data_IF_828183066595
#
_entry.id   IF_828183066595
#
_cell.length_a   1.000
_cell.length_b   1.000
_cell.length_c   1.000
_cell.angle_alpha   90.00
_cell.angle_beta   90.00
_cell.angle_gamma   90.00
#
_symmetry.space_group_name_H-M   'P 1'
#
loop_
_entity.id
_entity.type
_entity.pdbx_description
1 polymer ?
#
# COMPACT_ATOMS: atom_id res chain seq x y z
N UNK A 1 38.06 29.35 19.43
CA UNK A 1 37.96 29.67 18.20
C UNK A 1 36.58 29.47 17.78
N UNK A 2 36.10 30.83 17.92
CA UNK A 2 34.85 31.17 16.81
C UNK A 2 34.34 30.32 15.79
N UNK A 3 33.89 29.27 15.40
CA UNK A 3 33.68 29.60 13.63
C UNK A 3 32.22 29.78 13.78
N UNK A 4 31.74 30.80 12.66
CA UNK A 4 30.73 31.72 12.48
C UNK A 4 29.43 30.76 11.43
N UNK A 5 28.35 30.89 12.38
CA UNK A 5 27.17 30.09 11.67
C UNK A 5 26.54 31.37 10.58
N UNK A 6 26.51 30.42 9.27
CA UNK A 6 26.29 31.08 8.47
C UNK A 6 24.53 31.06 8.18
N UNK A 7 24.37 33.00 7.71
CA UNK A 7 22.68 33.15 7.95
C UNK A 7 22.14 32.94 7.03
N UNK A 8 22.47 32.08 5.96
CA UNK A 8 21.49 31.44 5.28
C UNK A 8 20.95 30.15 5.33
N UNK A 9 21.02 29.65 6.93
CA UNK A 9 20.21 28.32 7.43
C UNK A 9 19.24 28.49 8.34
N UNK A 10 18.81 29.62 8.61
CA UNK A 10 18.31 30.32 9.12
C UNK A 10 16.74 30.72 9.35
N UNK A 11 16.58 30.91 7.37
CA UNK A 11 15.25 31.73 7.23
C UNK A 11 14.43 30.61 6.72
N UNK A 12 14.86 29.17 6.51
CA UNK A 12 14.06 27.93 6.14
C UNK A 12 13.42 26.98 7.28
N UNK A 13 13.33 27.59 8.59
CA UNK A 13 13.00 26.62 10.18
C UNK A 13 11.94 26.85 10.32
N UNK A 14 11.13 27.87 9.38
CA UNK A 14 9.92 28.34 10.11
C UNK A 14 8.79 28.63 9.21
N UNK A 15 8.68 27.35 9.22
CA UNK A 15 6.87 27.56 8.05
C UNK A 15 6.04 25.81 8.15
N UNK A 16 6.70 25.22 8.68
CA UNK A 16 5.90 23.65 9.19
C UNK A 16 5.35 24.11 10.37
N UNK A 17 4.49 24.98 11.12
CA UNK A 17 4.05 24.78 12.55
C UNK A 17 2.79 24.36 12.15
N UNK A 18 2.81 23.38 13.15
CA UNK A 18 1.81 22.38 13.74
C UNK A 18 0.72 22.86 13.27
N UNK A 19 0.18 22.53 12.11
CA UNK A 19 -1.44 22.59 11.44
C UNK A 19 -1.83 20.68 12.12
N UNK A 20 -2.14 21.35 13.48
CA UNK A 20 -2.95 19.90 13.77
C UNK A 20 -3.95 19.63 12.59
N UNK A 21 -4.19 18.06 12.55
CA UNK A 21 -5.24 17.72 11.65
C UNK A 21 -6.65 18.48 12.13
N UNK A 22 -6.87 19.38 11.51
CA UNK A 22 -8.35 20.46 11.62
C UNK A 22 -8.52 20.29 10.24
N UNK A 23 -9.11 19.45 10.05
CA UNK A 23 -10.06 19.49 8.80
C UNK A 23 -11.26 20.22 9.27
N UNK A 24 -11.45 20.91 8.13
CA UNK A 24 -12.60 21.92 8.61
C UNK A 24 -13.28 21.50 9.15
N UNK A 25 -14.11 20.62 10.41
CA UNK A 25 -15.24 19.93 10.85
C UNK A 25 -16.81 20.43 11.19
N UNK A 26 -16.70 21.14 10.01
CA UNK A 26 -18.46 21.12 9.98
C UNK A 26 -19.24 19.85 9.42
N UNK A 27 -19.01 19.20 10.25
CA UNK A 27 -19.63 17.75 10.20
C UNK A 27 -21.45 17.98 9.26
N UNK A 28 -21.29 17.53 8.36
CA UNK A 28 -22.67 17.04 8.08
C UNK A 28 -23.68 16.58 8.17
N UNK A 29 -24.62 17.46 8.52
CA UNK A 29 -25.89 16.25 9.92
C UNK A 29 -26.68 15.01 9.71
N UNK A 30 -25.93 14.77 8.39
CA UNK A 30 -26.27 13.34 8.19
C UNK A 30 -24.79 12.33 8.96
N UNK A 31 -23.81 12.72 9.69
CA UNK A 31 -23.07 12.44 10.46
C UNK A 31 -23.48 11.40 11.35
N UNK A 32 -24.19 11.79 11.93
CA UNK A 32 -24.99 10.95 13.15
C UNK A 32 -25.70 9.81 12.18
N UNK A 33 -24.72 8.95 12.70
CA UNK A 33 -25.30 7.87 12.01
C UNK A 33 -25.67 7.27 13.45
N UNK A 34 -27.04 6.77 12.96
CA UNK A 34 -28.00 5.92 14.20
C UNK A 34 -26.83 4.62 14.75
N UNK A 35 -26.36 5.76 16.17
CA UNK A 35 -25.42 4.25 16.58
C UNK A 35 -25.35 2.73 16.49
N UNK A 36 -25.07 1.87 15.65
CA UNK A 36 -25.46 0.59 15.76
C UNK A 36 -24.94 0.16 17.00
N UNK A 37 -25.65 -0.39 17.64
CA UNK A 37 -25.47 -0.93 19.01
C UNK A 37 -24.13 -1.88 19.04
N UNK A 38 -23.60 -1.87 20.12
CA UNK A 38 -21.96 -2.32 20.31
C UNK A 38 -22.62 -3.72 20.40
N UNK A 39 -21.78 -4.32 19.31
CA UNK A 39 -21.78 -6.08 19.25
C UNK A 39 -20.64 -6.33 19.29
N UNK A 40 -19.98 -8.09 19.99
CA UNK A 40 -18.87 -8.67 19.63
C UNK A 40 -18.75 -9.16 18.02
N UNK A 41 -17.48 -9.15 17.57
CA UNK A 41 -17.59 -9.80 15.98
C UNK A 41 -18.10 -11.39 16.17
N UNK A 42 -18.47 -11.48 15.53
CA UNK A 42 -18.58 -13.35 15.18
C UNK A 42 -18.83 -13.79 13.77
N UNK A 43 -17.75 -14.32 13.42
CA UNK A 43 -17.92 -15.07 11.65
C UNK A 43 -18.58 -14.92 11.41
N UNK A 44 -19.79 -16.02 11.94
CA UNK A 44 -20.88 -16.47 10.93
C UNK A 44 -22.24 -15.23 10.66
N UNK A 45 -22.34 -14.39 11.02
CA UNK A 45 -22.94 -13.41 11.02
C UNK A 45 -22.14 -12.23 10.12
N UNK A 46 -20.76 -11.98 10.38
CA UNK A 46 -20.43 -10.78 10.18
C UNK A 46 -19.39 -10.78 8.79
N UNK A 47 -18.80 -12.53 8.96
CA UNK A 47 -17.67 -12.49 7.75
C UNK A 47 -19.01 -13.14 6.69
N UNK A 48 -18.42 -12.50 5.00
CA UNK A 48 -19.55 -12.93 3.80
C UNK A 48 -17.83 -13.21 3.21
N UNK A 49 -17.74 -14.41 3.00
CA UNK A 49 -16.82 -14.77 1.75
C UNK A 49 -17.39 -15.77 0.86
N UNK A 50 -17.23 -15.16 -0.33
CA UNK A 50 -16.96 -16.58 -1.40
C UNK A 50 -15.87 -16.37 -2.34
N UNK A 51 -15.14 -16.98 -2.85
CA UNK A 51 -14.03 -17.17 -3.66
C UNK A 51 -14.48 -16.13 -4.96
N UNK A 52 -13.18 -15.14 -5.01
CA UNK A 52 -13.55 -14.32 -6.18
C UNK A 52 -12.63 -15.04 -7.26
N UNK A 53 -12.69 -14.13 -8.34
CA UNK A 53 -11.58 -14.64 -9.62
C UNK A 53 -10.14 -13.50 -9.18
N UNK A 54 -9.02 -14.03 -9.59
CA UNK A 54 -7.83 -13.91 -9.32
C UNK A 54 -7.20 -13.45 -10.28
N UNK A 55 -6.42 -12.50 -10.61
CA UNK A 55 -5.42 -12.09 -11.42
C UNK A 55 -4.10 -12.81 -11.18
N UNK A 56 -3.51 -13.76 -11.76
CA UNK A 56 -1.92 -14.16 -11.83
C UNK A 56 -0.56 -13.35 -11.80
N UNK A 57 0.32 -13.04 -11.23
CA UNK A 57 1.58 -12.26 -11.41
C UNK A 57 1.67 -12.44 -12.87
N UNK A 58 1.47 -13.61 -13.75
CA UNK A 58 1.92 -13.95 -15.26
C UNK A 58 1.13 -13.00 -16.28
N UNK A 59 -0.09 -13.10 -15.66
CA UNK A 59 -1.21 -12.77 -16.25
C UNK A 59 -0.78 -10.73 -16.52
N UNK A 60 -0.25 -10.40 -15.50
CA UNK A 60 0.13 -8.74 -15.79
C UNK A 60 1.66 -8.95 -15.80
N UNK A 61 2.30 -9.99 -16.56
CA UNK A 61 3.61 -9.41 -17.64
C UNK A 61 5.03 -9.70 -16.38
N UNK A 62 4.31 -9.97 -15.17
CA UNK A 62 5.82 -10.36 -14.06
C UNK A 62 5.93 -11.61 -14.29
N UNK A 63 7.21 -11.83 -13.81
CA UNK A 63 7.58 -13.61 -13.34
C UNK A 63 7.15 -14.12 -12.11
N UNK A 64 7.29 -15.36 -12.07
CA UNK A 64 6.70 -16.14 -11.20
C UNK A 64 7.38 -15.78 -9.82
N UNK A 65 9.00 -15.48 -9.82
CA UNK A 65 9.61 -15.22 -9.23
C UNK A 65 9.49 -13.98 -7.89
N UNK A 66 9.34 -13.00 -9.21
CA UNK A 66 8.86 -11.20 -8.45
C UNK A 66 8.22 -11.43 -7.04
N UNK A 67 7.01 -12.01 -7.29
CA UNK A 67 6.29 -12.53 -5.81
C UNK A 67 6.40 -13.49 -4.77
N UNK A 68 5.50 -13.18 -4.16
CA UNK A 68 5.95 -14.71 -2.92
C UNK A 68 4.59 -15.68 -3.15
N UNK A 69 3.77 -15.22 -3.99
CA UNK A 69 2.68 -16.12 -4.50
C UNK A 69 2.11 -15.85 -6.10
N UNK A 70 1.62 -16.64 -6.76
CA UNK A 70 1.01 -16.68 -8.00
C UNK A 70 0.26 -15.37 -8.23
N UNK A 71 -0.60 -15.56 -7.56
CA UNK A 71 -1.90 -14.54 -7.60
C UNK A 71 -1.59 -13.28 -7.09
N UNK A 72 -1.40 -12.12 -8.41
CA UNK A 72 -0.91 -10.71 -8.11
C UNK A 72 -2.04 -9.63 -7.49
N UNK A 73 -3.19 -9.98 -7.88
CA UNK A 73 -4.53 -9.30 -7.35
C UNK A 73 -5.64 -10.10 -7.03
N UNK A 74 -6.66 -9.93 -6.27
CA UNK A 74 -8.61 -10.11 -6.58
C UNK A 74 -9.30 -9.00 -7.42
N UNK A 75 -10.20 -9.71 -8.25
CA UNK A 75 -10.89 -9.04 -8.19
C UNK A 75 -11.94 -8.74 -6.72
N UNK A 76 -12.48 -7.21 -6.82
CA UNK A 76 -13.36 -6.77 -5.67
C UNK A 76 -14.49 -8.24 -5.01
N UNK A 77 -14.67 -8.66 -3.77
CA UNK A 77 -15.55 -9.43 -3.13
C UNK A 77 -15.70 -8.99 -1.81
N UNK A 78 -17.41 -9.18 -1.79
CA UNK A 78 -18.10 -9.32 -0.49
C UNK A 78 -16.77 -10.31 0.49
N UNK A 79 -16.23 -9.34 1.38
CA UNK A 79 -15.67 -9.76 2.58
C UNK A 79 -16.33 -9.03 4.14
N UNK A 80 -17.07 -8.65 4.75
CA UNK A 80 -17.48 -8.19 5.62
C UNK A 80 -19.10 -7.62 5.26
N UNK A 81 -20.27 -8.42 5.93
CA UNK A 81 -21.12 -7.87 6.07
C UNK A 81 -21.56 -6.44 6.19
N UNK A 82 -22.42 -5.86 5.78
CA UNK A 82 -23.39 -4.14 6.09
C UNK A 82 -23.25 -3.65 7.65
N UNK A 83 -23.12 -5.02 8.40
CA UNK A 83 -23.70 -4.54 9.52
C UNK A 83 -22.38 -4.65 10.54
N UNK A 84 -21.59 -5.15 9.73
CA UNK A 84 -19.58 -5.66 10.03
C UNK A 84 -19.10 -4.10 10.29
N UNK A 85 -19.42 -3.78 8.91
CA UNK A 85 -18.77 -2.58 8.39
C UNK A 85 -19.29 -1.47 9.19
N UNK A 86 -20.93 -1.40 9.83
CA UNK A 86 -21.14 -0.24 10.36
C UNK A 86 -20.53 -0.24 11.94
N UNK A 87 -20.25 -1.54 12.22
CA UNK A 87 -19.53 -1.68 13.47
C UNK A 87 -17.99 -1.13 13.57
N UNK A 88 -17.44 -1.51 12.56
CA UNK A 88 -16.00 -0.66 12.10
C UNK A 88 -15.80 0.44 12.26
N UNK A 89 -16.65 1.04 11.14
CA UNK A 89 -16.76 2.81 11.13
C UNK A 89 -17.08 3.32 12.37
N UNK A 90 -18.15 2.90 13.12
CA UNK A 90 -18.36 3.22 14.74
C UNK A 90 -16.86 3.25 15.19
N UNK A 91 -16.14 2.42 15.30
CA UNK A 91 -14.50 2.18 15.70
C UNK A 91 -13.83 3.70 15.28
N UNK A 92 -13.97 3.42 13.98
CA UNK A 92 -13.02 4.32 13.33
C UNK A 92 -13.24 5.62 13.41
N UNK A 93 -14.81 6.29 13.66
CA UNK A 93 -15.17 7.65 13.89
C UNK A 93 -14.97 8.12 15.46
N UNK A 94 -15.33 6.75 16.31
CA UNK A 94 -14.84 7.31 18.08
C UNK A 94 -13.24 7.89 18.10
N UNK A 95 -12.48 6.83 17.25
CA UNK A 95 -11.09 7.09 17.71
C UNK A 95 -10.45 8.22 17.00
N UNK A 96 -10.99 8.51 15.81
CA UNK A 96 -11.19 9.83 15.13
C UNK A 96 -11.46 11.20 15.92
N UNK A 97 -12.01 11.00 16.38
CA UNK A 97 -12.45 12.05 17.47
C UNK A 97 -12.05 12.42 18.38
N UNK A 98 -11.75 11.18 19.42
CA UNK A 98 -11.28 11.02 20.97
C UNK A 98 -9.83 10.87 20.97
N UNK A 99 -8.80 10.14 20.03
CA UNK A 99 -7.63 9.83 19.87
C UNK A 99 -6.98 10.53 18.77
N UNK A 100 -6.47 11.80 18.76
CA UNK A 100 -6.10 12.31 17.87
C UNK A 100 -4.23 12.17 17.72
N UNK A 101 -3.51 11.27 18.98
CA UNK A 101 -2.09 10.54 18.66
C UNK A 101 -2.12 10.03 17.62
N UNK A 102 -3.48 8.92 16.92
CA UNK A 102 -3.59 7.92 16.10
C UNK A 102 -3.71 8.89 14.65
N UNK A 103 -3.48 9.87 14.48
CA UNK A 103 -3.80 10.44 13.31
C UNK A 103 -2.29 11.02 12.56
N UNK A 104 -2.65 10.69 11.29
CA UNK A 104 -1.00 10.96 10.86
C UNK A 104 -1.82 11.67 9.46
N UNK A 105 -0.60 12.59 8.66
CA UNK A 105 -1.07 13.21 7.38
C UNK A 105 0.45 12.58 6.57
N UNK A 106 0.53 12.52 5.13
CA UNK A 106 1.79 13.05 4.73
C UNK A 106 1.64 13.66 3.07
N UNK A 107 2.58 13.47 2.35
CA UNK A 107 2.39 14.07 0.89
C UNK A 107 2.33 13.34 0.05
N UNK A 108 1.49 12.37 0.18
CA UNK A 108 0.62 11.29 -0.76
C UNK A 108 -0.89 11.08 -0.22
N UNK A 109 -1.08 11.04 1.40
CA UNK A 109 -2.15 10.65 1.70
C UNK A 109 -2.66 12.47 2.96
N UNK A 110 -3.95 12.77 2.94
CA UNK A 110 -4.12 13.87 3.55
C UNK A 110 -4.59 13.76 4.96
N UNK A 111 -5.11 12.43 5.33
CA UNK A 111 -5.68 11.75 6.55
C UNK A 111 -5.72 10.48 6.97
N UNK A 112 -5.02 9.57 7.76
CA UNK A 112 -4.90 8.62 7.93
C UNK A 112 -4.84 8.11 9.76
N UNK A 113 -5.67 7.03 9.81
CA UNK A 113 -5.53 6.76 11.32
C UNK A 113 -4.71 5.20 11.53
N UNK A 114 -3.80 5.13 12.53
CA UNK A 114 -3.10 3.71 12.17
C UNK A 114 -2.39 3.68 14.09
N UNK A 115 -2.24 2.67 14.04
CA UNK A 115 -1.88 1.78 15.11
C UNK A 115 -3.29 2.13 16.54
N UNK A 116 -4.38 1.92 15.75
CA UNK A 116 -5.53 2.53 17.23
C UNK A 116 -5.81 0.91 17.66
N UNK A 117 -6.32 -0.04 16.45
CA UNK A 117 -6.90 -1.18 16.28
C UNK A 117 -6.80 -2.07 18.05
N UNK A 118 -5.80 -2.29 18.18
CA UNK A 118 -5.49 -3.08 19.25
C UNK A 118 -6.18 -2.42 21.05
N UNK A 119 -6.00 -1.58 20.97
CA UNK A 119 -6.64 -0.34 22.03
C UNK A 119 -8.15 -0.25 22.19
N UNK A 120 -8.55 0.06 21.03
CA UNK A 120 -9.37 1.05 20.59
C UNK A 120 -10.45 0.22 19.62
N UNK A 121 -10.94 -0.44 18.87
CA UNK A 121 -11.22 -1.07 18.06
C UNK A 121 -11.52 -2.90 18.02
N UNK A 122 -12.27 -3.52 19.11
CA UNK A 122 -12.03 -4.86 19.82
C UNK A 122 -12.81 -5.16 18.46
N UNK A 123 -13.85 -4.97 18.04
CA UNK A 123 -14.62 -5.35 16.76
C UNK A 123 -13.63 -5.92 15.44
N UNK A 124 -13.08 -4.42 15.40
CA UNK A 124 -12.39 -4.69 14.16
C UNK A 124 -10.82 -5.19 14.45
N UNK A 125 -10.71 -5.77 15.71
CA UNK A 125 -9.64 -6.53 16.20
C UNK A 125 -9.89 -7.85 15.90
N UNK A 126 -10.81 -8.09 16.49
CA UNK A 126 -11.23 -9.65 16.56
C UNK A 126 -11.50 -10.13 15.16
N UNK A 127 -12.48 -9.30 14.32
CA UNK A 127 -12.55 -9.74 12.72
C UNK A 127 -11.43 -9.90 11.85
N UNK A 128 -10.07 -8.88 12.21
CA UNK A 128 -9.37 -9.23 11.16
C UNK A 128 -8.47 -9.97 11.80
N UNK A 129 -8.16 -10.58 12.89
CA UNK A 129 -7.64 -11.28 13.87
C UNK A 129 -8.09 -13.21 13.86
N UNK A 130 -9.38 -13.22 13.60
CA UNK A 130 -10.31 -14.61 13.36
C UNK A 130 -9.82 -15.15 12.18
N UNK A 131 -9.61 -16.61 12.96
CA UNK A 131 -8.88 -18.35 11.93
C UNK A 131 -10.02 -17.43 10.67
N UNK A 132 -11.29 -17.88 10.46
CA UNK A 132 -12.20 -17.64 9.41
C UNK A 132 -11.47 -16.66 8.18
N UNK A 133 -11.41 -15.43 8.91
CA UNK A 133 -11.00 -14.40 8.47
C UNK A 133 -9.51 -14.43 7.27
N UNK A 134 -8.71 -14.94 8.40
CA UNK A 134 -7.36 -15.22 8.05
C UNK A 134 -7.13 -16.29 6.71
N UNK A 135 -7.85 -17.26 7.06
CA UNK A 135 -8.74 -18.67 6.07
C UNK A 135 -9.07 -18.30 4.56
N UNK A 136 -9.90 -16.97 4.49
CA UNK A 136 -10.47 -16.30 3.51
C UNK A 136 -9.14 -15.34 2.85
N UNK A 137 -8.92 -14.84 3.56
CA UNK A 137 -7.81 -13.81 2.96
C UNK A 137 -6.24 -14.71 2.15
N UNK A 138 -5.82 -15.55 2.97
CA UNK A 138 -4.91 -17.07 2.50
C UNK A 138 -5.29 -17.45 1.64
N UNK A 139 -6.72 -17.72 1.44
CA UNK A 139 -7.14 -18.44 0.38
C UNK A 139 -7.03 -17.94 -0.73
N UNK A 140 -7.26 -15.97 -0.98
CA UNK A 140 -7.47 -15.79 -2.04
C UNK A 140 -6.12 -15.61 -2.18
N UNK A 141 -5.31 -15.22 -1.68
CA UNK A 141 -3.68 -14.84 -1.71
C UNK A 141 -2.76 -15.93 -2.30
N UNK A 142 -3.33 -17.10 -2.25
CA UNK A 142 -2.96 -18.69 -2.71
C UNK A 142 -1.30 -18.31 -2.07
N UNK A 143 -1.63 -18.47 -0.88
CA UNK A 143 -0.17 -18.29 0.15
C UNK A 143 -0.71 -18.51 1.75
N UNK A 144 -0.27 -19.19 2.43
CA UNK A 144 -1.01 -18.36 4.25
C UNK A 144 -0.39 -17.26 4.83
N UNK A 145 -1.05 -16.90 5.20
CA UNK A 145 -0.99 -15.06 5.71
C UNK A 145 -1.07 -14.78 6.81
N UNK A 146 -0.67 -13.99 7.25
CA UNK A 146 -1.01 -13.79 8.83
C UNK A 146 -0.83 -11.92 9.04
N UNK A 147 -1.60 -11.57 9.41
CA UNK A 147 -1.55 -9.62 9.77
C UNK A 147 0.13 -9.35 10.05
N UNK A 148 0.88 -8.46 9.61
CA UNK A 148 1.86 -7.89 9.79
C UNK A 148 2.40 -7.81 11.12
N UNK A 149 1.62 -7.26 11.70
CA UNK A 149 1.58 -6.95 13.85
C UNK A 149 0.35 -5.89 13.56
N UNK A 150 0.09 -5.81 14.58
CA UNK A 150 -1.31 -5.02 15.35
C UNK A 150 -1.14 -3.84 15.08
N UNK A 151 0.22 -2.96 14.86
CA UNK A 151 0.00 -1.74 14.41
C UNK A 151 -0.52 -1.38 13.07
N UNK A 152 -0.80 -2.25 11.83
CA UNK A 152 -0.74 -2.42 10.84
C UNK A 152 -2.35 -2.75 10.36
N UNK A 153 -3.01 -3.16 11.62
CA UNK A 153 -4.46 -4.09 11.15
C UNK A 153 -5.21 -2.21 11.32
N UNK A 154 -5.85 -2.69 10.04
CA UNK A 154 -7.32 -1.55 9.37
C UNK A 154 -6.73 -0.23 9.56
N UNK A 155 -5.66 0.39 8.96
CA UNK A 155 -4.88 1.45 9.12
C UNK A 155 -6.03 2.15 7.71
N UNK A 156 -6.68 3.40 8.55
CA UNK A 156 -7.41 4.16 7.79
C UNK A 156 -7.06 5.43 6.82
N UNK A 157 -7.21 5.07 5.50
CA UNK A 157 -7.45 6.34 4.76
C UNK A 157 -8.42 7.08 4.35
N UNK A 158 -8.92 8.04 5.01
CA UNK A 158 -9.66 9.31 5.23
C UNK A 158 -9.80 10.42 4.25
N UNK A 159 -10.58 10.62 3.68
CA UNK A 159 -11.03 11.36 2.42
C UNK A 159 -12.74 12.05 2.65
N UNK A 160 -13.28 13.45 3.10
CA UNK A 160 -14.25 13.70 3.10
C UNK A 160 -14.19 15.05 2.47
N UNK A 161 -15.27 15.57 1.67
CA UNK A 161 -15.48 16.87 1.04
C UNK A 161 -17.31 17.35 1.61
N UNK A 162 -16.86 18.42 1.25
CA UNK A 162 -18.75 19.12 1.35
C UNK A 162 -19.14 18.78 0.25
N UNK A 163 -20.75 18.80 -0.15
CA UNK A 163 -21.71 18.88 -0.41
C UNK A 163 -21.18 19.90 -1.53
N UNK A 164 -21.36 20.90 -1.33
CA UNK A 164 -20.43 21.94 -2.52
C UNK A 164 -19.77 21.76 -3.13
N UNK A 165 -18.61 20.89 -2.97
CA UNK A 165 -17.16 20.19 -3.43
C UNK A 165 -17.69 19.30 -4.25
N UNK A 166 -18.52 18.60 -3.39
CA UNK A 166 -19.20 17.34 -4.75
C UNK A 166 -19.98 17.69 -6.15
N UNK A 167 -21.02 18.89 -5.72
CA UNK A 167 -21.48 19.16 -6.74
C UNK A 167 -20.17 20.30 -7.50
N UNK A 168 -20.00 21.11 -7.38
CA UNK A 168 -18.87 21.63 -8.09
C UNK A 168 -18.18 21.04 -8.72
N UNK A 169 -17.28 19.39 -8.15
CA UNK A 169 -16.83 18.55 -9.16
C UNK A 169 -17.72 17.97 -10.63
N UNK A 170 -18.85 17.40 -9.89
CA UNK A 170 -19.82 16.95 -11.10
C UNK A 170 -20.42 17.96 -11.75
N UNK A 171 -20.45 19.44 -11.54
CA UNK A 171 -20.58 20.46 -12.52
C UNK A 171 -19.37 20.77 -13.46
N UNK A 172 -18.06 20.43 -12.67
CA UNK A 172 -17.10 21.05 -13.83
C UNK A 172 -16.62 19.29 -14.77
N UNK A 173 -17.46 17.92 -13.97
CA UNK A 173 -17.52 16.60 -15.07
C UNK A 173 -18.24 16.96 -16.09
N UNK A 174 -19.31 17.12 -15.54
CA UNK A 174 -20.54 17.75 -16.73
C UNK A 174 -20.21 18.88 -18.22
N UNK A 175 -19.81 19.77 -17.14
CA UNK A 175 -19.02 21.06 -18.26
C UNK A 175 -17.92 20.50 -19.28
N UNK A 176 -16.81 19.35 -18.71
CA UNK A 176 -15.89 18.76 -19.74
C UNK A 176 -16.39 18.16 -20.55
N UNK A 177 -17.40 17.55 -20.01
CA UNK A 177 -18.36 16.69 -20.99
C UNK A 177 -19.04 17.22 -22.32
N UNK A 178 -19.51 17.99 -22.10
CA UNK A 178 -20.09 19.00 -22.75
C UNK A 178 -19.22 19.92 -23.87
N UNK A 179 -17.83 20.01 -23.18
CA UNK A 179 -17.44 20.21 -24.38
C UNK A 179 -16.17 19.56 -25.31
N UNK A 180 -16.16 18.28 -24.71
CA UNK A 180 -15.80 17.09 -25.71
C UNK A 180 -16.86 16.70 -26.43
N UNK A 181 -17.94 16.87 -25.88
CA UNK A 181 -19.28 16.32 -27.36
C UNK A 181 -19.17 17.58 -28.29
N UNK A 182 -18.86 18.60 -28.09
CA UNK A 182 -18.49 19.56 -29.12
C UNK A 182 -17.50 19.67 -30.37
N UNK A 183 -16.19 18.88 -29.80
CA UNK A 183 -15.33 19.23 -30.35
C UNK A 183 -15.38 17.51 -30.65
N UNK A 184 -15.95 16.96 -32.06
CA UNK A 184 -15.57 15.89 -32.73
C UNK A 184 -14.38 15.49 -33.37
N UNK A 185 -13.74 14.72 -32.59
CA UNK A 185 -12.32 14.25 -33.48
C UNK A 185 -11.05 14.44 -33.05
N UNK A 186 -10.72 13.74 -31.56
CA UNK A 186 -9.33 12.68 -31.64
C UNK A 186 -9.73 11.80 -30.05
N UNK A 187 -9.63 11.06 -30.16
CA UNK A 187 -10.04 10.04 -28.99
C UNK A 187 -8.68 10.15 -28.10
N UNK A 188 -9.10 11.07 -27.61
CA UNK A 188 -8.48 10.76 -25.67
C UNK A 188 -9.65 10.80 -24.64
N UNK A 189 -10.14 9.60 -23.41
CA UNK A 189 -10.70 9.88 -22.13
C UNK A 189 -10.55 11.39 -21.62
N UNK A 190 -11.63 11.81 -21.49
CA UNK A 190 -11.56 13.19 -20.58
C UNK A 190 -10.81 13.32 -18.91
N UNK A 191 -10.45 11.75 -18.62
CA UNK A 191 -9.63 11.39 -17.32
C UNK A 191 -8.31 11.71 -17.25
N UNK A 192 -7.52 12.36 -17.80
CA UNK A 192 -6.43 12.73 -17.48
C UNK A 192 -5.42 13.51 -16.32
N UNK A 193 -5.91 14.35 -15.97
CA UNK A 193 -5.75 15.68 -15.02
C UNK A 193 -6.09 15.69 -14.16
N UNK A 194 -6.38 14.34 -13.49
CA UNK A 194 -6.71 14.51 -11.48
C UNK A 194 -5.69 13.93 -10.82
N UNK A 195 -5.30 14.33 -9.92
CA UNK A 195 -4.70 14.38 -8.69
C UNK A 195 -5.40 13.12 -7.74
N UNK A 196 -4.44 12.35 -7.84
CA UNK A 196 -4.73 10.81 -6.92
C UNK A 196 -4.85 10.92 -5.44
N UNK A 197 -5.60 9.91 -4.94
CA UNK A 197 -6.23 9.90 -3.62
C UNK A 197 -4.87 9.32 -2.67
N UNK A 198 -4.15 8.09 -3.64
CA UNK A 198 -2.73 7.64 -3.50
C UNK A 198 -2.07 7.62 -4.32
N UNK A 199 -0.98 8.07 -4.31
CA UNK A 199 -0.22 8.46 -5.66
C UNK A 199 0.61 6.70 -5.81
N UNK A 200 1.26 7.01 -7.25
CA UNK A 200 2.17 5.75 -7.47
C UNK A 200 3.00 4.96 -6.60
N UNK A 201 2.90 4.07 -5.66
CA UNK A 201 3.94 3.37 -4.92
C UNK A 201 3.60 1.66 -5.08
N UNK A 202 4.79 1.51 -4.17
CA UNK A 202 4.78 -0.18 -3.87
C UNK A 202 4.59 -0.02 -2.47
N UNK A 203 3.85 -0.99 -1.77
CA UNK A 203 3.40 -0.72 -0.36
C UNK A 203 4.92 -1.38 0.17
N UNK A 204 4.93 -1.78 1.92
CA UNK A 204 5.92 -1.54 2.57
C UNK A 204 5.73 -3.37 2.87
N UNK A 205 5.05 -3.48 2.56
CA UNK A 205 4.51 -5.13 3.10
C UNK A 205 3.93 -6.76 1.93
N UNK A 206 4.43 -7.62 2.25
CA UNK A 206 4.06 -8.36 1.08
C UNK A 206 2.84 -8.48 0.61
N UNK A 207 1.90 -8.48 1.19
CA UNK A 207 0.34 -8.22 1.37
C UNK A 207 -0.58 -7.17 1.56
N UNK A 208 -1.54 -6.57 1.15
CA UNK A 208 -2.33 -5.95 1.63
C UNK A 208 -3.81 -6.37 1.43
N UNK A 209 -4.80 -6.34 2.23
CA UNK A 209 -6.13 -6.30 2.38
C UNK A 209 -7.01 -5.35 2.21
N UNK A 210 -7.59 -4.46 1.67
CA UNK A 210 -7.97 -2.86 1.40
C UNK A 210 -9.69 -3.19 1.00
N UNK A 211 -9.97 -2.86 2.24
CA UNK A 211 -11.57 -2.86 2.73
C UNK A 211 -12.08 -1.86 2.71
N UNK A 212 -13.16 -1.53 1.63
CA UNK A 212 -14.07 -0.23 1.04
C UNK A 212 -15.34 -0.21 2.87
N UNK A 213 -15.56 1.04 3.69
CA UNK A 213 -15.99 1.61 4.73
C UNK A 213 -16.79 2.24 3.99
N UNK A 214 -16.72 3.62 2.81
CA UNK A 214 -17.43 3.96 2.59
C UNK A 214 -18.76 3.46 1.40
N UNK A 215 -19.86 3.83 1.28
CA UNK A 215 -20.70 3.61 0.64
C UNK A 215 -20.56 4.17 -0.48
N UNK A 216 -20.41 3.47 -1.82
CA UNK A 216 -19.76 4.16 -3.38
C UNK A 216 -20.85 3.79 -4.48
N UNK A 217 -21.98 4.06 -3.76
CA UNK A 217 -23.18 3.43 -4.90
C UNK A 217 -23.18 4.70 -6.01
N UNK A 218 -22.77 5.93 -5.49
CA UNK A 218 -22.82 6.64 -6.24
C UNK A 218 -21.27 7.67 -6.60
N UNK A 219 -20.36 6.40 -6.46
CA UNK A 219 -19.01 6.81 -7.05
C UNK A 219 -18.83 6.50 -8.50
N UNK A 220 -18.01 7.73 -8.98
CA UNK A 220 -17.50 7.47 -10.36
C UNK A 220 -16.15 7.65 -10.29
N UNK A 221 -15.63 6.54 -10.44
CA UNK A 221 -13.72 6.40 -10.59
C UNK A 221 -13.57 5.54 -9.57
N UNK A 222 -12.23 5.80 -8.92
CA UNK A 222 -11.95 5.02 -7.52
C UNK A 222 -11.16 3.88 -7.42
N UNK A 223 -10.96 3.56 -9.15
CA UNK A 223 -10.44 2.10 -9.55
C UNK A 223 -8.78 2.13 -8.75
N UNK A 224 -8.27 0.96 -8.64
CA UNK A 224 -6.85 0.99 -8.22
C UNK A 224 -6.55 0.57 -9.95
N UNK A 225 -5.51 1.59 -10.03
CA UNK A 225 -5.16 0.82 -10.93
C UNK A 225 -3.45 0.99 -10.72
N UNK A 226 -3.03 -0.55 -11.69
CA UNK A 226 -2.22 -1.58 -11.44
C UNK A 226 -1.13 -1.21 -12.84
N UNK A 227 0.41 -0.88 -12.47
CA UNK A 227 1.38 -1.06 -13.56
C UNK A 227 1.64 -2.36 -13.78
N UNK A 228 1.44 -3.17 -14.92
CA UNK A 228 1.84 -4.17 -15.71
C UNK A 228 3.76 -4.22 -16.28
N UNK A 229 3.87 -5.62 -16.03
CA UNK A 229 4.95 -5.80 -16.85
C UNK A 229 5.55 -5.49 -17.74
N UNK A 230 5.06 -5.05 -18.53
CA UNK A 230 5.03 -4.20 -20.00
C UNK A 230 5.14 -2.84 -19.76
N UNK A 231 4.67 -2.08 -18.87
CA UNK A 231 4.46 -1.40 -18.84
C UNK A 231 2.85 -0.15 -19.07
N UNK A 232 2.38 -1.03 -19.43
CA UNK A 232 0.50 -0.91 -19.45
C UNK A 232 -0.30 -0.84 -18.22
N UNK A 233 -1.38 0.08 -18.00
CA UNK A 233 -1.92 0.24 -17.00
C UNK A 233 -3.21 -0.48 -16.73
N UNK A 234 -3.49 -1.10 -15.63
CA UNK A 234 -4.93 -2.26 -16.00
C UNK A 234 -5.69 -1.00 -14.76
N UNK A 235 -6.86 -1.17 -14.83
CA UNK A 235 -7.47 -0.52 -13.92
C UNK A 235 -8.81 -1.28 -13.66
N UNK A 236 -8.23 -1.90 -11.98
CA UNK A 236 -9.43 -2.65 -11.48
C UNK A 236 -10.53 -2.33 -10.72
N UNK A 237 -12.03 -2.42 -11.12
CA UNK A 237 -13.00 -1.68 -10.54
C UNK A 237 -13.02 -1.26 -9.33
N UNK A 238 -13.42 -0.28 -8.61
CA UNK A 238 -13.13 0.21 -6.95
C UNK A 238 -14.52 -0.87 -6.10
N UNK A 239 -14.07 -1.40 -5.05
CA UNK A 239 -14.84 -1.92 -4.29
C UNK A 239 -16.15 -1.79 -3.81
N UNK A 240 -17.33 -1.98 -3.35
CA UNK A 240 -18.54 -1.35 -3.10
C UNK A 240 -18.13 -1.32 -1.37
N UNK A 241 -18.80 -0.86 -0.46
CA UNK A 241 -19.09 -0.85 0.98
C UNK A 241 -19.09 -2.51 1.34
N UNK A 242 -17.75 -2.92 2.30
CA UNK A 242 -17.44 -3.82 3.12
C UNK A 242 -16.85 -4.98 1.74
N UNK A 243 -16.54 -4.97 0.58
CA UNK A 243 -16.01 -5.33 -0.30
C UNK A 243 -14.55 -5.48 -0.01
N UNK A 244 -13.33 -6.79 -0.09
CA UNK A 244 -11.92 -6.08 -0.12
C UNK A 244 -11.31 -6.79 -1.67
N UNK A 245 -10.32 -6.04 -1.48
CA UNK A 245 -9.53 -6.95 -2.58
C UNK A 245 -7.89 -6.94 -1.72
N UNK A 246 -7.57 -8.07 -2.35
CA UNK A 246 -6.18 -8.54 -1.74
C UNK A 246 -5.27 -8.48 -2.70
N UNK A 247 -3.98 -7.89 -2.82
CA UNK A 247 -2.67 -7.55 -3.60
C UNK A 247 -1.64 -7.87 -3.18
N UNK A 248 -0.60 -8.16 -3.93
CA UNK A 248 0.59 -8.53 -3.45
C UNK A 248 1.07 -6.58 -3.92
N UNK A 249 1.30 -5.95 -2.96
CA UNK A 249 1.55 -4.62 -2.90
C UNK A 249 2.73 -4.19 -3.34
N UNK A 250 3.92 -4.94 -2.05
CA UNK A 250 4.91 -5.17 -2.57
C UNK A 250 5.67 -4.90 -3.64
N UNK A 251 4.93 -5.77 -4.50
CA UNK A 251 5.89 -6.13 -5.62
C UNK A 251 5.24 -5.62 -6.84
N UNK A 252 3.89 -4.73 -6.78
CA UNK A 252 3.49 -4.25 -7.74
C UNK A 252 3.02 -2.98 -7.77
N UNK A 253 3.49 -1.94 -8.61
CA UNK A 253 3.47 -0.52 -8.58
C UNK A 253 2.14 0.00 -8.41
N UNK A 254 1.33 0.68 -8.02
CA UNK A 254 -0.33 0.59 -7.78
C UNK A 254 -0.60 2.02 -7.33
N UNK A 255 -2.06 2.47 -7.85
CA UNK A 255 -2.44 3.37 -7.60
C UNK A 255 -3.98 3.74 -7.33
N UNK A 256 -4.22 4.59 -6.24
CA UNK A 256 -5.71 5.04 -5.98
C UNK A 256 -6.17 6.51 -6.20
N UNK A 257 -6.86 5.67 -7.89
CA UNK A 257 -7.42 6.76 -8.37
C UNK A 257 -8.17 7.40 -7.82
N UNK A 258 -8.78 9.22 -7.80
CA UNK A 258 -10.32 9.61 -7.81
C UNK A 258 -11.33 9.16 -7.78
N UNK A 259 -12.19 9.34 -6.93
CA UNK A 259 -13.48 8.98 -6.61
C UNK A 259 -14.34 10.56 -6.66
N UNK A 260 -15.46 10.25 -7.74
CA UNK A 260 -16.17 11.67 -7.89
C UNK A 260 -17.37 11.55 -7.25
N UNK A 261 -18.31 12.05 -6.91
CA UNK A 261 -20.10 12.32 -6.46
C UNK A 261 -20.12 11.41 -5.11
N UNK A 262 -18.99 11.21 -4.32
CA UNK A 262 -18.84 10.94 -2.91
C UNK A 262 -18.50 11.70 -2.27
N UNK A 263 -19.23 12.41 -1.19
CA UNK A 263 -18.83 13.44 0.10
C UNK A 263 -18.24 12.49 0.54
N UNK A 264 -18.04 11.31 1.33
CA UNK A 264 -16.61 10.53 1.84
C UNK A 264 -16.09 9.18 1.33
N UNK A 265 -15.11 9.13 1.27
CA UNK A 265 -14.08 8.10 0.95
C UNK A 265 -13.10 7.29 2.04
N UNK A 266 -13.74 6.34 2.77
CA UNK A 266 -13.00 5.76 3.67
C UNK A 266 -12.60 3.84 3.49
N UNK A 267 -11.40 3.88 3.36
CA UNK A 267 -10.63 2.77 2.99
C UNK A 267 -10.35 1.73 3.92
N UNK A 268 -10.36 0.67 4.69
CA UNK A 268 -9.39 0.12 5.74
C UNK A 268 -8.69 -0.64 5.47
N UNK A 269 -7.17 -0.68 5.45
CA UNK A 269 -6.47 -1.46 4.69
C UNK A 269 -5.86 -2.19 5.99
N UNK A 270 -5.26 -3.57 5.67
CA UNK A 270 -4.70 -4.16 6.27
C UNK A 270 -3.47 -4.82 6.12
N UNK A 271 -2.13 -4.77 6.56
CA UNK A 271 -1.10 -5.62 6.32
C UNK A 271 -1.02 -6.80 6.45
N UNK A 272 -0.09 -7.87 5.43
CA UNK A 272 0.38 -9.30 5.47
C UNK A 272 0.95 -9.86 4.80
N UNK A 273 1.81 -10.33 5.98
CA UNK A 273 3.31 -11.03 5.97
C UNK A 273 2.90 -12.99 5.94
N UNK A 274 3.60 -13.44 5.13
CA UNK A 274 3.86 -14.71 5.11
C UNK A 274 3.79 -15.33 6.79
N UNK A 275 3.00 -16.56 6.67
CA UNK A 275 2.89 -17.77 7.91
C UNK A 275 4.26 -18.08 8.97
N UNK A 276 4.76 -18.91 7.19
CA UNK A 276 5.63 -19.42 7.91
C UNK A 276 6.93 -18.49 7.22
N UNK A 277 7.85 -18.88 8.29
CA UNK A 277 9.28 -17.95 8.86
C UNK A 277 10.16 -18.73 7.83
N UNK A 278 10.14 -19.65 6.61
CA UNK A 278 10.80 -20.29 5.72
C UNK A 278 10.70 -19.77 4.22
N UNK A 279 9.33 -18.76 4.12
CA UNK A 279 8.87 -18.11 2.91
C UNK A 279 9.92 -16.75 3.13
N UNK A 280 9.85 -15.88 1.64
CA UNK A 280 10.45 -14.80 1.76
C UNK A 280 9.42 -13.81 2.24
N UNK A 281 10.60 -12.94 2.73
CA UNK A 281 9.99 -12.07 3.37
C UNK A 281 10.42 -10.35 3.19
N UNK A 282 9.89 -9.27 2.13
CA UNK A 282 10.21 -8.54 1.37
C UNK A 282 10.03 -7.68 2.50
N UNK A 283 9.70 -7.05 3.58
CA UNK A 283 8.92 -5.86 4.20
C UNK A 283 9.93 -4.98 4.51
N UNK A 284 9.55 -3.65 3.91
CA UNK A 284 10.35 -2.30 4.11
C UNK A 284 9.74 -1.47 4.87
N UNK A 285 10.45 -0.25 5.60
CA UNK A 285 9.47 0.43 6.20
C UNK A 285 9.46 1.99 5.50
N UNK A 286 9.94 2.42 4.40
CA UNK A 286 10.49 3.70 3.68
C UNK A 286 9.18 4.17 3.81
N UNK A 287 8.14 3.39 2.98
CA UNK A 287 6.62 4.35 2.98
C UNK A 287 5.78 4.31 4.24
N UNK A 288 5.98 3.55 5.34
CA UNK A 288 5.59 3.55 6.85
C UNK A 288 5.66 4.50 7.68
N UNK A 289 6.95 4.17 7.72
CA UNK A 289 8.41 5.45 8.97
C UNK A 289 8.00 6.40 8.82
N UNK A 290 7.63 7.31 7.82
CA UNK A 290 7.06 8.82 8.12
C UNK A 290 6.16 9.20 9.27
N UNK A 291 4.79 8.35 8.74
CA UNK A 291 3.63 8.09 8.90
C UNK A 291 2.86 7.75 10.18
N UNK A 292 4.27 6.90 10.98
CA UNK A 292 3.81 5.64 12.22
C UNK A 292 4.49 5.79 13.70
N UNK A 293 4.10 5.91 14.55
CA UNK A 293 4.89 5.84 15.66
C UNK A 293 6.01 4.85 15.61
N UNK A 294 7.10 5.47 15.47
CA UNK A 294 8.29 4.82 15.19
C UNK A 294 8.78 3.68 16.17
N UNK A 295 8.14 3.54 17.35
CA UNK A 295 8.67 3.16 18.53
C UNK A 295 7.81 1.60 18.53
N UNK A 296 6.57 1.90 18.29
CA UNK A 296 5.86 0.31 18.18
C UNK A 296 5.74 -0.22 16.77
N UNK A 297 6.44 0.79 15.35
CA UNK A 297 6.77 0.31 14.51
C UNK A 297 7.84 -0.67 14.05
N UNK A 298 9.19 -0.49 15.27
CA UNK A 298 10.58 -0.33 15.49
C UNK A 298 10.26 -1.90 16.25
N UNK A 299 9.33 -1.92 17.44
CA UNK A 299 8.72 -2.91 18.22
C UNK A 299 8.60 -4.08 17.42
N UNK A 300 7.51 -4.14 16.58
CA UNK A 300 6.81 -5.15 16.07
C UNK A 300 7.68 -5.68 14.93
N UNK A 301 8.03 -4.87 14.02
CA UNK A 301 9.11 -5.46 12.99
C UNK A 301 10.55 -5.41 13.21
N UNK A 302 10.97 -5.60 14.57
CA UNK A 302 12.15 -6.20 15.04
C UNK A 302 11.31 -7.54 15.81
N UNK A 303 10.70 -7.59 16.43
CA UNK A 303 10.04 -8.72 17.26
C UNK A 303 9.85 -10.01 16.60
N UNK A 304 8.80 -9.87 15.15
CA UNK A 304 8.36 -11.01 14.28
C UNK A 304 9.92 -11.55 13.38
N UNK A 305 10.46 -10.44 13.15
CA UNK A 305 11.75 -11.08 12.40
C UNK A 305 12.92 -11.87 12.84
N UNK A 306 13.08 -11.45 14.81
CA UNK A 306 13.53 -12.23 15.36
C UNK A 306 12.91 -13.62 15.53
N UNK A 307 11.95 -13.71 15.59
CA UNK A 307 11.34 -14.79 16.24
C UNK A 307 11.43 -15.64 14.62
N UNK A 308 11.21 -15.02 13.53
CA UNK A 308 11.85 -15.74 12.20
C UNK A 308 13.30 -16.13 12.08
N UNK A 309 14.26 -15.62 12.65
CA UNK A 309 15.37 -16.24 12.57
C UNK A 309 15.51 -17.03 14.32
N UNK A 310 14.58 -16.84 14.70
CA UNK A 310 14.74 -18.14 15.67
C UNK A 310 14.39 -19.60 15.05
N UNK A 311 12.92 -19.50 14.67
CA UNK A 311 12.63 -20.79 13.59
C UNK A 311 13.87 -21.01 12.70
N UNK A 312 14.03 -20.17 11.92
CA UNK A 312 15.26 -20.66 10.71
C UNK A 312 16.39 -21.64 11.70
N UNK A 313 16.81 -21.33 12.84
CA UNK A 313 18.18 -21.49 13.25
C UNK A 313 17.81 -22.79 13.99
N UNK A 314 16.56 -22.57 14.50
CA UNK A 314 15.88 -23.73 15.12
C UNK A 314 15.75 -25.38 13.55
N UNK A 315 15.11 -25.15 12.93
CA UNK A 315 14.88 -25.73 11.65
C UNK A 315 16.30 -25.85 11.62
N UNK A 316 17.18 -24.97 10.80
CA UNK A 316 18.44 -25.29 10.60
C UNK A 316 19.46 -27.00 11.50
N UNK A 317 19.34 -26.31 13.12
CA UNK A 317 20.21 -27.30 13.66
C UNK A 317 19.29 -28.47 13.94
N UNK A 318 18.33 -28.33 13.60
CA UNK A 318 17.71 -29.99 13.93
C UNK A 318 17.68 -30.85 12.42
N UNK A 319 17.69 -30.18 11.29
CA UNK A 319 18.25 -30.48 10.39
C UNK A 319 19.92 -31.16 10.63
N UNK A 320 20.84 -30.48 10.36
CA UNK A 320 21.63 -30.14 10.72
C UNK A 320 22.33 -31.77 11.78
N UNK A 321 21.19 -31.58 12.90
CA UNK A 321 21.51 -33.10 13.98
C UNK A 321 21.06 -34.82 13.27
N UNK A 322 20.19 -34.16 12.45
CA UNK A 322 19.63 -35.24 12.24
C UNK A 322 20.61 -35.73 11.12
N UNK A 323 21.06 -34.89 10.26
CA UNK A 323 22.19 -35.77 9.40
C UNK A 323 23.29 -36.28 9.78
N UNK A 324 23.80 -35.30 10.56
CA UNK A 324 25.44 -36.25 11.13
C UNK A 324 24.57 -37.84 12.20
N UNK A 325 24.16 -37.46 13.00
CA UNK A 325 23.03 -38.88 13.12
C UNK A 325 23.28 -40.04 12.29
N UNK A 326 22.17 -39.61 11.19
CA UNK A 326 22.68 -40.62 9.88
C UNK A 326 23.73 -40.41 9.45
N UNK A 327 25.42 -40.37 10.08
CA UNK A 327 26.35 -40.81 9.46
C UNK A 327 26.78 -40.07 8.04
N UNK A 328 25.49 -39.06 7.90
CA UNK A 328 25.93 -38.10 6.26
C UNK A 328 26.78 -37.37 6.77
N UNK A 329 27.64 -36.90 5.89
CA UNK A 329 28.46 -35.66 5.22
C UNK A 329 27.89 -34.49 5.61
N UNK A 330 28.29 -33.36 6.51
CA UNK A 330 28.22 -31.74 6.75
C UNK A 330 28.38 -31.83 5.25
N UNK A 331 26.84 -30.83 4.48
CA UNK A 331 26.73 -30.62 3.16
C UNK A 331 27.57 -28.68 3.72
N UNK A 332 28.71 -28.72 3.26
CA UNK A 332 28.97 -27.21 3.45
C UNK A 332 28.55 -26.94 2.63
N UNK A 333 28.07 -26.76 1.38
CA UNK A 333 27.19 -25.48 0.13
C UNK A 333 26.38 -25.08 0.72
N UNK A 334 25.64 -25.78 1.14
CA UNK A 334 24.06 -25.57 1.44
C UNK A 334 24.16 -24.84 2.83
N UNK A 335 25.15 -25.29 4.12
CA UNK A 335 25.39 -24.76 5.16
C UNK A 335 25.72 -23.07 4.76
N UNK A 336 26.66 -23.16 4.24
CA UNK A 336 27.09 -21.53 3.70
C UNK A 336 26.06 -20.79 3.19
N UNK A 337 25.13 -21.69 2.43
CA UNK A 337 23.99 -20.85 1.59
C UNK A 337 23.04 -20.46 2.58
N UNK A 338 22.55 -21.00 3.69
CA UNK A 338 21.97 -20.68 4.75
C UNK A 338 22.32 -19.50 5.49
N UNK A 339 23.40 -19.65 5.60
CA UNK A 339 24.51 -19.05 6.58
C UNK A 339 24.12 -17.03 5.91
N UNK A 340 24.95 -17.64 4.89
CA UNK A 340 24.20 -16.20 3.79
C UNK A 340 23.44 -15.52 3.61
N UNK A 341 22.23 -16.18 3.20
CA UNK A 341 20.61 -15.94 3.48
C UNK A 341 20.72 -15.11 4.99
N UNK A 342 20.91 -15.82 5.74
CA UNK A 342 20.72 -15.12 7.36
C UNK A 342 21.60 -13.55 7.68
N UNK A 343 23.16 -13.18 7.01
CA UNK A 343 23.62 -12.37 6.77
C UNK A 343 22.78 -11.56 6.40
N UNK A 344 22.39 -11.63 4.89
CA UNK A 344 21.39 -11.10 4.16
C UNK A 344 19.91 -10.57 4.87
N UNK A 345 19.40 -11.19 5.39
CA UNK A 345 17.96 -10.96 6.24
C UNK A 345 18.21 -9.78 7.45
N UNK A 346 19.40 -10.17 7.97
CA UNK A 346 20.08 -9.54 9.37
C UNK A 346 20.42 -7.97 8.57
N UNK A 347 21.11 -7.77 7.46
CA UNK A 347 21.75 -6.86 6.93
C UNK A 347 20.48 -6.00 6.52
N UNK A 348 19.38 -6.33 6.11
CA UNK A 348 18.03 -6.18 5.05
C UNK A 348 17.82 -5.16 6.74
N UNK A 349 17.14 -5.86 7.68
CA UNK A 349 16.76 -5.51 8.79
C UNK A 349 17.44 -4.08 9.01
N UNK A 350 19.05 -4.26 9.57
CA UNK A 350 19.64 -3.03 9.83
C UNK A 350 18.99 -1.97 9.05
N UNK A 351 19.36 -2.09 7.31
CA UNK A 351 18.68 -0.87 6.56
C UNK A 351 17.58 -0.28 7.23
N UNK A 352 16.66 -1.48 7.61
CA UNK A 352 15.15 -0.25 7.59
C UNK A 352 15.14 -0.05 9.13
N UNK A 353 15.64 -0.39 10.14
CA UNK A 353 15.83 0.51 11.12
C UNK A 353 16.87 1.70 11.09
N UNK A 354 16.12 3.24 11.52
CA UNK A 354 17.46 4.41 11.27
C UNK A 354 16.99 4.79 12.36
N UNK A 355 18.06 5.89 12.77
CA UNK A 355 17.48 6.66 14.53
C UNK A 355 16.60 7.58 14.01
N UNK A 356 15.42 8.03 15.06
CA UNK A 356 14.29 8.30 14.82
C UNK A 356 14.38 10.07 14.22
N UNK A 357 15.55 10.35 14.63
CA UNK A 357 15.67 12.29 13.85
C UNK A 357 16.23 11.76 12.55
N UNK A 358 16.54 10.57 12.19
CA UNK A 358 17.05 10.88 10.52
C UNK A 358 15.10 10.85 9.95
N UNK A 359 14.31 10.41 10.45
CA UNK A 359 12.93 10.64 10.27
C UNK A 359 12.27 11.65 9.83
N UNK A 360 11.81 12.29 8.39
CA UNK A 360 10.86 13.48 8.20
C UNK A 360 9.77 12.91 8.36
N UNK A 361 9.04 13.34 9.40
CA UNK A 361 7.35 13.10 9.38
C UNK A 361 6.59 13.47 8.15
N UNK A 362 5.56 12.87 7.47
CA UNK A 362 4.89 13.05 6.68
C UNK A 362 5.47 12.99 5.09
N UNK A 363 6.73 12.84 5.19
CA UNK A 363 7.44 12.85 3.48
C UNK A 363 7.61 11.62 3.32
N UNK A 364 7.09 10.78 2.38
CA UNK A 364 7.23 9.61 1.81
C UNK A 364 8.29 10.07 0.55
N UNK A 365 9.44 9.07 0.06
CA UNK A 365 9.93 9.04 -0.76
C UNK A 365 9.31 9.29 -1.83
N UNK A 366 9.64 9.96 -3.18
CA UNK A 366 9.46 9.83 -4.52
C UNK A 366 9.34 8.93 -5.06
N UNK A 367 8.04 7.49 -5.77
CA UNK A 367 9.02 6.24 -6.62
C UNK A 367 9.05 7.26 -7.92
N UNK A 368 10.01 7.07 -8.66
CA UNK A 368 10.13 7.40 -9.61
C UNK A 368 9.52 6.27 -10.51
N UNK A 369 8.39 6.71 -11.72
CA UNK A 369 7.51 5.87 -12.32
C UNK A 369 7.49 6.76 -13.30
N UNK A 370 7.84 6.20 -14.43
CA UNK A 370 7.88 6.48 -16.02
C UNK A 370 6.42 7.26 -16.19
N UNK A 371 6.98 8.54 -16.09
CA UNK A 371 5.10 9.71 -16.56
C UNK A 371 5.05 8.72 -17.78
N UNK A 372 3.49 9.37 -18.69
CA UNK A 372 3.33 8.10 -19.40
C UNK A 372 4.09 8.65 -20.39
N UNK A 373 3.38 7.45 -21.90
CA UNK A 373 4.22 6.71 -23.36
C UNK A 373 3.58 9.01 -23.74
N UNK A 374 5.39 8.78 -24.74
CA UNK A 374 5.58 10.06 -25.67
C UNK A 374 4.67 10.35 -25.53
N UNK A 375 4.23 11.93 -25.40
CA UNK A 375 3.31 13.21 -25.86
C UNK A 375 3.25 12.75 -27.57
N UNK A 376 2.50 12.58 -28.42
CA UNK A 376 2.30 12.78 -29.91
C UNK A 376 3.06 14.52 -30.55
N UNK A 377 3.48 14.69 -29.52
CA UNK A 377 3.57 16.21 -30.73
C UNK A 377 5.51 16.23 -30.96
N UNK A 378 6.27 15.12 -30.86
CA UNK A 378 7.51 15.14 -31.66
C UNK A 378 7.02 14.81 -33.19
N UNK A 379 6.98 16.57 -33.68
CA UNK A 379 7.03 16.31 -35.26
C UNK A 379 8.63 15.61 -35.38
N UNK A 380 8.31 14.91 -36.39
CA UNK A 380 9.66 14.18 -37.30
C UNK A 380 10.45 15.67 -37.88
N UNK A 381 11.29 16.32 -36.70
CA UNK A 381 12.32 17.25 -37.63
C UNK A 381 13.38 16.63 -37.97
N UNK A 382 13.21 16.58 -39.92
CA UNK A 382 14.19 16.91 -40.33
C UNK A 382 15.49 16.22 -40.35
N UNK A 383 15.73 14.99 -41.56
CA UNK A 383 16.96 14.54 -42.00
C UNK A 383 17.67 15.62 -42.33
N UNK A 384 18.89 15.87 -41.82
CA UNK A 384 19.90 16.26 -42.77
C UNK A 384 21.04 16.21 -42.87
N UNK A 385 21.14 15.78 -44.36
CA UNK A 385 22.49 14.38 -44.65
C UNK A 385 23.73 15.40 -44.39
N UNK A 386 24.75 14.86 -43.96
CA UNK A 386 26.54 15.26 -44.30
C UNK A 386 26.87 13.37 -44.90
N UNK A 387 27.34 13.14 -45.99
CA UNK A 387 27.50 12.36 -46.58
C UNK A 387 29.29 12.78 -46.01
N UNK A 388 30.16 10.90 -46.55
CA UNK A 388 31.41 11.39 -46.91
C UNK A 388 32.70 10.79 -45.97
N UNK A 389 33.11 9.77 -46.14
CA UNK A 389 34.69 9.43 -45.29
C UNK A 389 34.33 7.64 -45.29
N UNK A 390 35.04 7.41 -46.34
CA UNK A 390 35.37 5.88 -46.45
C UNK A 390 36.84 5.59 -45.68
N UNK A 391 36.77 4.02 -45.55
CA UNK A 391 37.62 3.81 -44.58
C UNK A 391 39.07 3.53 -44.75
N UNK A 392 39.41 3.18 -43.69
CA UNK A 392 41.23 3.08 -43.58
C UNK A 392 41.62 1.60 -42.74
N UNK A 393 42.15 0.64 -42.97
CA UNK A 393 42.49 -0.22 -42.48
C UNK A 393 43.18 -0.31 -41.54
N UNK A 394 43.16 -1.06 -39.94
CA UNK A 394 43.82 -1.39 -39.06
C UNK A 394 45.83 -1.29 -39.34
N UNK A 395 46.60 -1.46 -38.45
CA UNK A 395 47.73 -2.34 -38.44
C UNK A 395 47.84 -2.82 -36.95
N UNK A 396 47.66 -4.22 -36.94
CA UNK A 396 48.63 -5.03 -36.33
C UNK A 396 50.44 -4.42 -35.54
N UNK A 397 50.46 -3.87 -33.74
CA UNK A 397 51.73 -4.28 -33.60
C UNK A 397 51.55 -5.25 -32.30
N UNK A 398 52.98 -6.04 -32.41
CA UNK A 398 53.04 -7.32 -31.75
C UNK A 398 53.06 -7.21 -30.33
#
# INVERSE_FOLDING_TARGET
MTEVLNPFQSSMLMALDNTTCQADLSTPSSFKTKMTVKEDFDASKHLIFEMPEVVMMEDIGYSKDVGISPVAVSKPFQLFSHDAVMQMRREVFDVRDNHPENMFQSNIAPCQLRGYVPKYAPFTYDAWTHPDTLAAISKVAGVDLVPWGDYEIAHINLSTKSTAQVQLELDELESKKRAHAEDEGIGGCPHEDEKPIVGWHKDSYPFVCVLMLSDCTNMIGGETAILKGNGEIERVRGPSMGCAVVLQGRYITHQALRALGATERITAVTSFRPRSSMLRDDTVLNTVRPISDLSTLYYEFSEYRLEMLVDRFQAQLKKLRTEHRAGKKTDVTQLLSFLNEQQNFIAHMTREIVPYNDVIKGLLPKEHVPDDAPSEDATPGGLSYLEGGTPSKRPRVD
#
